data_IF_872842056426
#
_entry.id   IF_872842056426
#
_cell.length_a   1.000
_cell.length_b   1.000
_cell.length_c   1.000
_cell.angle_alpha   90.00
_cell.angle_beta   90.00
_cell.angle_gamma   90.00
#
_symmetry.space_group_name_H-M   'P 1'
#
loop_
_entity.id
_entity.type
_entity.pdbx_description
1 polymer ?
#
# COMPACT_ATOMS: atom_id res chain seq x y z
N UNK A 1 20.76 15.91 12.91
CA UNK A 1 19.31 16.24 13.20
C UNK A 1 18.54 16.33 11.98
N UNK A 2 17.54 15.23 12.18
CA UNK A 2 16.34 14.56 11.25
C UNK A 2 15.53 15.64 11.26
N UNK A 3 15.32 16.98 10.64
CA UNK A 3 14.06 17.50 10.34
C UNK A 3 13.15 16.95 10.25
N UNK A 4 12.19 17.03 11.24
CA UNK A 4 10.92 16.11 10.95
C UNK A 4 10.02 17.02 10.41
N UNK A 5 10.29 16.56 9.31
CA UNK A 5 10.00 16.90 7.58
C UNK A 5 8.06 17.32 8.35
N UNK A 6 7.32 18.35 8.18
CA UNK A 6 6.03 17.74 8.70
C UNK A 6 4.98 17.81 7.37
N UNK A 7 4.42 16.43 7.49
CA UNK A 7 4.16 16.10 5.95
C UNK A 7 2.00 16.97 5.73
N UNK A 8 2.52 17.32 4.58
CA UNK A 8 1.54 18.31 4.31
C UNK A 8 0.14 18.02 4.53
N UNK A 9 -0.91 18.63 5.13
CA UNK A 9 -2.40 18.25 4.60
C UNK A 9 -2.87 17.52 4.06
N UNK A 10 -2.19 17.94 2.57
CA UNK A 10 -2.95 17.32 1.39
C UNK A 10 -2.54 15.93 1.59
N UNK A 11 -1.20 15.78 1.66
CA UNK A 11 -0.03 14.40 1.57
C UNK A 11 -1.08 13.96 2.53
N UNK A 12 -1.41 14.30 3.90
CA UNK A 12 -2.12 13.45 4.96
C UNK A 12 -3.46 13.05 4.67
N UNK A 13 -4.10 13.72 4.12
CA UNK A 13 -5.59 13.45 3.59
C UNK A 13 -5.84 12.07 2.82
N UNK A 14 -4.64 12.18 1.54
CA UNK A 14 -4.04 11.45 0.93
C UNK A 14 -4.30 9.69 1.36
N UNK A 15 -3.38 9.79 2.41
CA UNK A 15 -2.94 8.66 3.40
C UNK A 15 -4.23 8.32 3.65
N UNK A 16 -5.24 9.15 4.32
CA UNK A 16 -6.15 8.89 4.78
C UNK A 16 -7.11 7.85 3.64
N UNK A 17 -7.59 8.82 2.33
CA UNK A 17 -8.16 8.22 1.49
C UNK A 17 -7.64 6.99 0.89
N UNK A 18 -6.36 6.55 0.61
CA UNK A 18 -6.11 5.67 0.53
C UNK A 18 -6.37 4.21 1.82
N UNK A 19 -6.23 4.63 3.04
CA UNK A 19 -7.14 3.36 4.04
C UNK A 19 -7.69 3.53 3.64
N UNK A 20 -8.99 4.51 3.66
CA UNK A 20 -10.36 4.45 3.88
C UNK A 20 -10.75 3.41 2.16
N UNK A 21 -9.91 3.63 1.33
CA UNK A 21 -10.07 3.16 -0.16
C UNK A 21 -9.92 2.16 -0.33
N UNK A 22 -8.98 1.57 0.37
CA UNK A 22 -8.02 0.14 0.77
C UNK A 22 -9.31 -0.68 1.76
N UNK A 23 -10.02 -0.28 2.47
CA UNK A 23 -10.77 -0.66 3.41
C UNK A 23 -12.24 -0.93 2.81
N UNK A 24 -12.65 0.18 1.90
CA UNK A 24 -14.01 0.32 1.51
C UNK A 24 -14.12 -0.79 -0.24
N UNK A 25 -13.29 -0.58 -0.75
CA UNK A 25 -13.08 -0.76 -1.90
C UNK A 25 -12.26 -1.53 -2.59
N UNK A 26 -11.99 -3.09 -1.95
CA UNK A 26 -10.71 -4.02 -2.43
C UNK A 26 -11.00 -3.95 -3.74
N UNK A 27 -11.05 -3.38 -4.57
CA UNK A 27 -11.15 -4.13 -5.93
C UNK A 27 -10.17 -3.97 -6.89
N UNK A 28 -8.90 -3.90 -6.06
CA UNK A 28 -7.08 -4.36 -6.58
C UNK A 28 -7.64 -5.87 -5.55
N UNK A 29 -7.83 -6.83 -5.74
CA UNK A 29 -7.35 -8.57 -5.65
C UNK A 29 -5.94 -8.08 -5.54
N UNK A 30 -5.26 -8.37 -4.32
CA UNK A 30 -3.83 -8.23 -4.54
C UNK A 30 -3.22 -9.24 -4.91
N UNK A 31 -3.91 -10.18 -5.31
CA UNK A 31 -3.50 -11.73 -6.03
C UNK A 31 -3.27 -11.33 -7.77
N UNK A 32 -3.77 -10.52 -8.12
CA UNK A 32 -4.55 -10.70 -9.70
C UNK A 32 -3.46 -9.94 -9.92
N UNK A 33 -2.42 -9.03 -9.54
CA UNK A 33 -1.13 -8.42 -9.66
C UNK A 33 -0.39 -8.45 -8.88
N UNK A 34 0.28 -8.93 -9.15
CA UNK A 34 2.08 -8.71 -8.35
C UNK A 34 2.01 -6.82 -7.86
N UNK A 35 2.60 -7.19 -6.93
CA UNK A 35 2.95 -5.28 -6.62
C UNK A 35 3.75 -4.84 -7.86
N UNK A 36 4.63 -5.67 -7.79
CA UNK A 36 6.05 -5.60 -9.29
C UNK A 36 5.43 -5.13 -10.32
N UNK A 37 4.40 -6.43 -10.60
CA UNK A 37 3.66 -6.20 -11.74
C UNK A 37 3.05 -4.55 -11.90
N UNK A 38 2.52 -4.18 -11.37
CA UNK A 38 1.67 -3.06 -10.90
C UNK A 38 2.28 -1.80 -11.59
N UNK A 39 3.78 -1.68 -10.61
CA UNK A 39 4.71 -0.74 -10.83
C UNK A 39 5.31 -1.10 -12.44
N UNK A 40 5.84 -2.34 -12.58
CA UNK A 40 6.01 -2.51 -14.35
C UNK A 40 4.88 -2.14 -15.58
N UNK A 41 3.73 -2.39 -15.09
CA UNK A 41 2.81 -1.85 -16.16
C UNK A 41 2.74 -0.41 -16.23
N UNK A 42 3.02 0.52 -15.05
CA UNK A 42 2.71 1.32 -14.90
C UNK A 42 3.82 1.99 -15.75
N UNK A 43 5.36 2.02 -15.18
CA UNK A 43 6.43 2.33 -16.06
C UNK A 43 6.58 2.09 -17.44
N UNK A 44 5.73 1.15 -17.94
CA UNK A 44 5.62 0.47 -19.23
C UNK A 44 4.28 1.18 -19.80
N UNK A 45 3.45 2.23 -19.20
CA UNK A 45 2.66 2.57 -19.62
C UNK A 45 2.67 4.47 -20.07
N UNK A 46 1.80 4.72 -20.82
CA UNK A 46 1.80 6.43 -21.07
C UNK A 46 -0.17 7.15 -20.17
N UNK A 47 0.44 8.16 -20.56
CA UNK A 47 -0.79 8.81 -19.88
C UNK A 47 -1.58 8.77 -18.42
N UNK A 48 -3.07 8.76 -18.47
CA UNK A 48 -3.47 8.46 -17.68
C UNK A 48 -3.56 7.07 -17.08
N UNK A 49 -3.24 5.69 -17.91
CA UNK A 49 -3.57 4.34 -17.74
C UNK A 49 -2.00 4.66 -16.39
N UNK A 50 -0.76 5.24 -17.25
CA UNK A 50 0.42 4.86 -16.52
C UNK A 50 -0.13 5.36 -14.90
N UNK A 51 -0.31 6.86 -14.65
CA UNK A 51 -0.74 7.53 -13.46
C UNK A 51 -1.71 6.71 -12.51
N UNK A 52 -2.61 5.52 -13.32
CA UNK A 52 -3.34 4.70 -12.71
C UNK A 52 -2.79 3.55 -11.97
N UNK A 53 -1.99 3.20 -13.13
CA UNK A 53 -1.17 2.11 -12.14
C UNK A 53 -0.15 2.36 -11.01
N UNK A 54 0.49 3.56 -11.13
CA UNK A 54 1.28 3.95 -10.16
C UNK A 54 0.35 4.47 -9.23
N UNK A 55 -0.13 4.62 -9.22
CA UNK A 55 -1.02 5.30 -8.28
C UNK A 55 -1.68 4.04 -6.94
N UNK A 56 -1.98 2.94 -7.78
CA UNK A 56 -2.45 1.69 -7.51
C UNK A 56 -1.08 1.30 -6.51
N UNK A 57 0.03 0.84 -7.11
CA UNK A 57 1.13 0.15 -6.94
C UNK A 57 1.59 0.67 -5.72
N UNK A 58 1.48 2.35 -5.43
CA UNK A 58 2.26 3.09 -4.31
C UNK A 58 1.19 3.22 -3.38
N UNK A 59 -0.39 3.11 -3.33
CA UNK A 59 -1.37 2.74 -2.51
C UNK A 59 -1.30 1.54 -1.84
N UNK A 60 -1.02 0.32 -2.83
CA UNK A 60 -0.92 -1.16 -1.88
C UNK A 60 0.49 -1.46 -1.26
N UNK A 61 1.33 -0.50 -2.10
CA UNK A 61 2.50 -0.12 -1.20
C UNK A 61 2.18 -0.25 0.56
N UNK A 62 1.91 1.45 0.32
CA UNK A 62 1.85 1.68 1.68
C UNK A 62 0.79 1.20 2.78
N UNK A 63 0.01 0.65 2.33
CA UNK A 63 -1.35 0.39 3.11
C UNK A 63 -0.77 -1.40 3.27
N UNK A 64 -0.15 -1.91 2.80
CA UNK A 64 0.57 -3.50 3.07
C UNK A 64 1.57 -3.49 4.05
N UNK A 65 2.95 -2.32 3.67
CA UNK A 65 3.82 -2.10 4.57
C UNK A 65 3.39 -1.25 6.01
N UNK A 66 2.44 -0.62 5.68
CA UNK A 66 2.07 0.99 6.84
C UNK A 66 1.32 -0.13 8.07
N UNK A 67 0.08 -1.09 7.38
CA UNK A 67 -0.94 -1.57 8.26
C UNK A 67 -0.43 -3.23 9.38
N UNK A 68 0.23 -3.88 7.79
CA UNK A 68 0.74 -5.35 8.05
C UNK A 68 1.61 -5.50 8.87
N UNK A 69 2.86 -5.20 9.48
CA UNK A 69 4.06 -5.37 9.19
C UNK A 69 4.55 -6.83 9.97
N UNK A 70 3.35 -7.55 10.75
CA UNK A 70 3.30 -8.72 10.87
C UNK A 70 3.50 -9.97 10.24
N UNK A 71 2.90 -9.60 8.69
CA UNK A 71 3.14 -10.15 7.53
C UNK A 71 4.03 -10.56 6.94
N UNK A 72 5.28 -9.65 7.31
CA UNK A 72 6.53 -10.03 6.57
C UNK A 72 7.88 -10.91 8.37
N UNK A 73 7.01 -10.94 8.88
CA UNK A 73 7.91 -11.38 10.34
C UNK A 73 7.30 -13.01 10.59
N UNK A 74 6.40 -13.38 9.83
CA UNK A 74 5.91 -14.76 10.21
C UNK A 74 6.78 -15.74 9.12
N UNK A 75 7.40 -17.26 9.77
CA UNK A 75 8.33 -17.78 9.49
C UNK A 75 7.73 -18.86 8.26
N UNK A 76 7.31 -17.61 7.61
CA UNK A 76 6.54 -18.39 6.06
C UNK A 76 7.98 -18.22 4.87
N UNK A 77 9.16 -18.84 5.10
CA UNK A 77 10.29 -18.32 4.10
C UNK A 77 9.87 -18.80 2.77
N UNK A 78 8.74 -18.45 2.20
CA UNK A 78 8.52 -18.92 1.02
C UNK A 78 7.88 -17.04 0.08
N UNK A 79 7.75 -16.37 1.16
CA UNK A 79 7.56 -15.15 0.08
C UNK A 79 9.09 -13.97 0.19
N UNK A 80 9.39 -14.04 -1.37
CA UNK A 80 10.65 -13.35 -1.62
C UNK A 80 10.79 -11.86 -0.76
N UNK A 81 9.58 -11.35 -0.86
CA UNK A 81 9.40 -10.06 -0.21
C UNK A 81 9.41 -9.97 1.07
N UNK A 82 10.47 -8.83 1.40
CA UNK A 82 10.30 -8.17 2.78
C UNK A 82 9.93 -6.49 3.02
N UNK A 83 9.32 -6.50 4.02
CA UNK A 83 8.91 -5.05 4.13
C UNK A 83 9.29 -3.78 3.31
N UNK A 84 10.68 -3.77 2.99
CA UNK A 84 11.55 -3.11 2.39
C UNK A 84 11.12 -3.35 1.19
N UNK A 85 11.10 -4.44 0.62
CA UNK A 85 10.64 -4.09 -1.02
C UNK A 85 9.70 -3.31 -1.30
N UNK A 86 8.21 -3.82 -0.22
CA UNK A 86 7.36 -2.87 -0.03
C UNK A 86 7.16 -1.02 -0.19
N UNK A 87 8.55 -0.77 0.63
CA UNK A 87 8.66 0.44 1.05
C UNK A 87 9.54 1.17 -0.64
N UNK A 88 10.31 0.52 -1.09
CA UNK A 88 11.09 0.79 -2.17
C UNK A 88 9.88 0.69 -3.56
N UNK A 89 8.91 -0.72 -4.01
CA UNK A 89 8.60 -0.29 -4.97
C UNK A 89 6.99 1.08 -4.66
N UNK A 90 7.07 1.05 -3.42
CA UNK A 90 5.36 2.03 -3.23
C UNK A 90 6.51 3.91 -3.23
N UNK A 91 7.38 3.82 -2.91
CA UNK A 91 8.56 5.40 -3.46
C UNK A 91 8.87 5.57 -4.55
N UNK A 92 9.53 4.29 -5.28
CA UNK A 92 9.52 4.48 -6.95
C UNK A 92 7.93 4.59 -7.86
N UNK A 93 6.99 4.06 -7.27
CA UNK A 93 5.74 4.73 -8.10
C UNK A 93 5.41 5.51 -7.60
N UNK A 94 4.98 6.66 -6.29
CA UNK A 94 4.69 7.44 -6.33
C UNK A 94 5.82 8.54 -7.09
N UNK A 95 6.83 8.81 -6.72
CA UNK A 95 8.46 9.15 -7.93
C UNK A 95 8.17 9.12 -9.21
N UNK A 96 7.07 8.14 -9.60
CA UNK A 96 6.88 8.42 -10.83
C UNK A 96 5.69 9.23 -11.50
N UNK A 97 5.39 9.73 -10.15
CA UNK A 97 3.71 10.54 -11.01
C UNK A 97 4.17 11.71 -10.88
N UNK A 98 3.69 12.59 -11.77
CA UNK A 98 4.36 14.09 -12.02
C UNK A 98 2.92 14.85 -11.17
N UNK A 99 3.53 14.99 -9.52
CA UNK A 99 2.23 15.71 -9.05
C UNK A 99 3.29 16.01 -7.76
N UNK A 100 3.16 17.17 -7.12
CA UNK A 100 4.03 17.52 -5.56
C UNK A 100 3.98 16.39 -4.90
N UNK A 101 2.34 16.46 -4.29
CA UNK A 101 1.45 15.28 -3.39
C UNK A 101 2.53 14.19 -3.49
N UNK A 102 2.36 13.46 -4.87
CA UNK A 102 3.32 12.38 -5.20
C UNK A 102 4.79 11.98 -4.80
N UNK A 103 5.28 13.29 -5.54
CA UNK A 103 6.78 13.50 -4.48
C UNK A 103 7.13 13.48 -3.32
N UNK A 104 6.17 14.37 -2.09
CA UNK A 104 6.33 14.11 -1.21
C UNK A 104 6.09 12.98 -0.31
N UNK A 105 4.98 12.17 -0.55
CA UNK A 105 4.57 11.13 -0.58
C UNK A 105 5.93 10.07 -0.43
N UNK A 106 6.31 9.89 -1.71
CA UNK A 106 7.77 9.20 -2.02
C UNK A 106 9.05 9.43 -1.34
N UNK A 107 9.64 10.77 -0.73
CA UNK A 107 10.22 11.57 0.12
C UNK A 107 9.94 10.66 1.37
N UNK A 108 8.57 10.91 2.47
CA UNK A 108 8.46 10.89 3.41
C UNK A 108 8.03 9.27 3.43
N UNK A 109 7.79 8.25 2.34
CA UNK A 109 7.10 6.94 2.14
C UNK A 109 7.67 6.48 3.54
N UNK A 110 9.24 6.18 4.31
CA UNK A 110 9.26 5.34 5.02
C UNK A 110 8.84 5.97 6.47
N UNK A 111 8.88 7.40 7.03
CA UNK A 111 8.26 8.30 7.97
C UNK A 111 6.40 7.77 7.93
N UNK A 112 6.13 7.79 6.41
CA UNK A 112 4.54 7.86 6.92
C UNK A 112 4.03 5.88 7.64
N UNK A 113 4.65 4.84 6.39
CA UNK A 113 4.89 3.34 7.29
C UNK A 113 5.08 3.25 8.42
N UNK A 114 5.94 3.85 8.94
CA UNK A 114 6.56 3.86 10.23
C UNK A 114 5.31 4.34 11.44
N UNK A 115 4.69 5.80 11.17
CA UNK A 115 3.65 5.81 11.53
C UNK A 115 2.51 5.67 11.36
N UNK A 116 1.77 4.77 10.42
CA UNK A 116 0.81 3.84 10.13
C UNK A 116 1.36 2.87 11.46
N UNK A 117 2.33 1.75 11.11
CA UNK A 117 2.84 0.64 12.41
C UNK A 117 2.48 0.92 13.49
N UNK A 118 2.47 2.24 13.86
CA UNK A 118 2.52 2.71 15.35
C UNK A 118 1.15 2.66 15.59
N UNK A 119 0.64 3.17 14.54
CA UNK A 119 -0.99 3.08 14.69
C UNK A 119 -1.98 1.41 14.67
N UNK A 120 -1.16 0.58 13.84
CA UNK A 120 -1.75 -0.57 13.55
C UNK A 120 -1.44 -1.56 14.72
N UNK A 121 0.10 -1.20 15.69
CA UNK A 121 0.55 -1.97 16.78
C UNK A 121 -0.30 -1.17 17.71
N UNK A 122 -0.91 0.00 17.85
CA UNK A 122 -1.49 0.61 19.18
C UNK A 122 -3.21 0.22 18.93
N UNK A 123 -3.68 0.02 17.97
CA UNK A 123 -5.11 -0.71 17.50
C UNK A 123 -5.45 -2.30 17.38
N UNK A 124 -3.95 -2.80 18.01
CA UNK A 124 -4.26 -4.05 17.45
C UNK A 124 -4.63 -4.48 16.56
N UNK A 125 -4.63 -3.67 15.01
CA UNK A 125 -4.34 -4.44 14.03
C UNK A 125 -3.54 -5.36 13.39
N UNK A 126 -3.06 -6.33 14.52
CA UNK A 126 -1.98 -7.06 14.35
C UNK A 126 -3.08 -7.96 13.22
N UNK A 127 -2.58 -7.84 11.89
CA UNK A 127 -3.00 -8.90 10.93
C UNK A 127 -2.52 -10.06 11.13
N UNK A 128 -3.18 -10.74 12.28
CA UNK A 128 -2.77 -12.68 11.78
C UNK A 128 -3.32 -12.82 10.42
N UNK A 129 -2.05 -12.82 9.64
CA UNK A 129 -2.11 -13.17 8.43
C UNK A 129 -2.86 -12.13 7.23
N UNK A 130 -2.06 -11.44 6.21
CA UNK A 130 -2.69 -10.38 5.42
C UNK A 130 -3.07 -11.80 4.65
N UNK A 131 -3.09 -13.05 4.41
CA UNK A 131 -3.96 -13.82 3.90
C UNK A 131 -5.28 -13.95 4.52
N UNK A 132 -5.23 -14.39 5.54
CA UNK A 132 -6.59 -14.19 6.53
C UNK A 132 -7.53 -13.09 6.49
N UNK A 133 -6.80 -11.86 6.27
CA UNK A 133 -7.81 -10.55 5.77
C UNK A 133 -8.34 -10.94 4.22
N UNK A 134 -7.13 -11.27 3.38
CA UNK A 134 -8.03 -11.53 1.94
C UNK A 134 -8.78 -12.73 2.00
N UNK A 135 -8.50 -13.53 2.57
CA UNK A 135 -9.39 -15.03 2.59
C UNK A 135 -11.26 -14.70 2.90
N UNK A 136 -10.88 -14.17 4.12
CA UNK A 136 -12.38 -13.62 5.28
C UNK A 136 -12.79 -12.29 4.29
N UNK A 137 -11.83 -11.91 2.80
CA UNK A 137 -12.47 -11.06 2.09
C UNK A 137 -13.58 -11.76 0.40
N UNK A 138 -12.79 -12.67 0.48
CA UNK A 138 -13.30 -13.86 -0.83
C UNK A 138 -14.73 -14.08 -0.16
N UNK A 139 -14.59 -14.66 0.83
CA UNK A 139 -16.00 -15.37 1.47
C UNK A 139 -17.16 -14.24 1.40
N UNK A 140 -16.32 -12.80 1.65
CA UNK A 140 -17.58 -11.97 1.37
C UNK A 140 -18.25 -11.67 -0.09
N UNK A 141 -17.43 -11.40 -1.10
CA UNK A 141 -17.30 -11.07 -2.58
C UNK A 141 -18.36 -12.16 -3.11
N UNK A 142 -17.93 -13.65 -2.79
CA UNK A 142 -18.55 -14.60 -3.28
C UNK A 142 -20.03 -14.99 -2.63
N UNK A 143 -19.78 -14.02 -1.61
CA UNK A 143 -21.63 -14.26 -1.10
C UNK A 143 -22.45 -13.28 -2.05
N UNK A 144 -21.61 -11.98 -2.29
CA UNK A 144 -22.43 -10.96 -3.31
C UNK A 144 -22.82 -11.04 -4.54
N UNK A 145 -21.99 -11.88 -5.32
CA UNK A 145 -21.92 -12.46 -6.65
C UNK A 145 -22.77 -13.31 -7.14
N UNK A 146 -23.55 -14.38 -5.82
CA UNK A 146 -24.64 -15.23 -6.07
C UNK A 146 -25.75 -14.37 -5.40
N UNK A 147 -26.17 -13.33 -5.93
CA UNK A 147 -27.29 -12.54 -5.61
C UNK A 147 -27.87 -12.15 -6.80
#
# INVERSE_FOLDING_TARGET
>A
AMEDKTISPLAEGYVVEVLCTCVTAPNADPRSLRLEDLLRLGLDAEGHIRQEYLRVAGDLALFVSGIFPDSFNARTKKTAYTMGHYIDIGRAAYDNIESEVFEELADNFPQIVDSLNDVSVRLRLTGHDIQGYIDRRRLIDARTTRR
#
